data_IF_533535809901
#
_entry.id   IF_533535809901
#
_cell.length_a   1.000
_cell.length_b   1.000
_cell.length_c   1.000
_cell.angle_alpha   90.00
_cell.angle_beta   90.00
_cell.angle_gamma   90.00
#
_symmetry.space_group_name_H-M   'P 1'
#
loop_
_entity.id
_entity.type
_entity.pdbx_description
1 polymer ?
#
# COMPACT_ATOMS: atom_id res chain seq x y z
N UNK A 1 3.56 -59.25 -36.16
CA UNK A 1 3.83 -58.04 -36.14
C UNK A 1 2.67 -56.64 -36.35
N UNK A 2 1.67 -57.59 -36.17
CA UNK A 2 0.07 -56.62 -35.43
C UNK A 2 0.34 -55.95 -33.91
N UNK A 3 1.07 -56.43 -33.06
CA UNK A 3 1.32 -55.92 -31.64
C UNK A 3 2.27 -55.33 -31.50
N UNK A 4 3.72 -55.27 -32.46
CA UNK A 4 4.63 -54.12 -32.34
C UNK A 4 4.11 -52.55 -32.94
N UNK A 5 3.01 -52.72 -33.71
CA UNK A 5 2.49 -51.40 -34.31
C UNK A 5 1.56 -50.93 -33.40
N UNK A 6 0.80 -51.61 -32.50
CA UNK A 6 0.54 -51.02 -31.33
C UNK A 6 1.04 -50.36 -30.29
N UNK A 7 2.23 -50.84 -30.17
CA UNK A 7 3.20 -50.38 -28.89
C UNK A 7 3.37 -49.48 -29.12
N UNK A 8 3.93 -48.84 -30.33
CA UNK A 8 4.65 -47.38 -31.27
C UNK A 8 3.52 -46.60 -31.33
N UNK A 9 1.69 -46.54 -31.21
CA UNK A 9 0.58 -45.94 -31.28
C UNK A 9 0.73 -45.48 -29.89
N UNK A 10 0.67 -46.32 -29.02
CA UNK A 10 0.31 -46.10 -27.35
C UNK A 10 1.93 -44.79 -27.22
N UNK A 11 3.08 -45.73 -27.59
CA UNK A 11 4.03 -44.51 -26.69
C UNK A 11 4.39 -43.24 -27.31
N UNK A 12 3.88 -43.02 -29.09
CA UNK A 12 3.23 -41.87 -29.83
C UNK A 12 2.26 -40.68 -28.95
N UNK A 13 1.48 -41.31 -28.53
CA UNK A 13 0.21 -40.84 -28.05
C UNK A 13 1.11 -40.19 -26.81
N UNK A 14 1.09 -41.38 -25.66
CA UNK A 14 1.80 -40.64 -24.60
C UNK A 14 2.57 -39.59 -24.71
N UNK A 15 3.89 -39.78 -25.61
CA UNK A 15 4.62 -38.52 -26.06
C UNK A 15 3.83 -37.12 -26.14
N UNK A 16 2.79 -37.29 -27.13
CA UNK A 16 1.94 -36.17 -27.39
C UNK A 16 1.55 -35.44 -26.26
N UNK A 17 1.05 -36.33 -24.85
CA UNK A 17 0.20 -35.99 -23.82
C UNK A 17 1.36 -35.20 -22.89
N UNK A 18 2.39 -35.64 -23.01
CA UNK A 18 3.95 -35.01 -22.44
C UNK A 18 4.45 -33.55 -22.56
N UNK A 19 4.32 -33.45 -24.26
CA UNK A 19 4.94 -32.62 -25.05
C UNK A 19 3.69 -31.01 -24.69
N UNK A 20 2.11 -31.58 -25.12
CA UNK A 20 1.25 -30.77 -24.34
C UNK A 20 1.73 -30.13 -22.57
N UNK A 21 1.79 -31.32 -22.11
CA UNK A 21 1.94 -30.46 -20.49
C UNK A 21 3.32 -30.07 -20.45
N UNK A 22 4.40 -30.33 -21.28
CA UNK A 22 5.60 -29.17 -20.27
C UNK A 22 5.67 -28.23 -21.58
N UNK A 23 4.46 -28.01 -22.57
CA UNK A 23 4.33 -26.30 -23.02
C UNK A 23 3.11 -25.71 -22.09
N UNK A 24 2.43 -26.38 -21.56
CA UNK A 24 1.46 -25.78 -20.37
C UNK A 24 2.78 -25.53 -19.37
N UNK A 25 3.34 -26.14 -18.93
CA UNK A 25 3.98 -25.57 -17.81
C UNK A 25 5.12 -24.46 -17.98
N UNK A 26 5.93 -24.72 -19.22
CA UNK A 26 6.76 -23.51 -19.62
C UNK A 26 5.60 -21.99 -19.62
N UNK A 27 4.85 -22.39 -20.57
CA UNK A 27 3.49 -21.37 -20.77
C UNK A 27 3.17 -20.56 -19.03
N UNK A 28 3.01 -21.39 -17.80
CA UNK A 28 2.77 -20.96 -16.77
C UNK A 28 3.95 -20.29 -16.41
N UNK A 29 5.14 -20.54 -16.26
CA UNK A 29 6.44 -20.29 -15.86
C UNK A 29 6.73 -18.98 -16.73
N UNK A 30 6.59 -18.43 -18.17
CA UNK A 30 6.27 -17.27 -18.47
C UNK A 30 5.67 -16.59 -18.09
N UNK A 31 4.27 -16.55 -18.15
CA UNK A 31 3.52 -16.07 -17.88
C UNK A 31 3.63 -15.37 -16.32
N UNK A 32 4.37 -16.28 -15.63
CA UNK A 32 4.29 -15.74 -14.11
C UNK A 32 5.26 -15.17 -13.94
N UNK A 33 7.09 -15.30 -14.45
CA UNK A 33 7.93 -14.02 -14.37
C UNK A 33 7.87 -12.87 -14.95
N UNK A 34 6.72 -12.87 -16.00
CA UNK A 34 6.25 -11.52 -16.74
C UNK A 34 5.49 -10.58 -16.10
N UNK A 35 4.63 -11.52 -15.46
CA UNK A 35 3.84 -10.72 -14.41
C UNK A 35 4.03 -10.20 -13.35
N UNK A 36 5.50 -11.14 -12.59
CA UNK A 36 6.54 -10.70 -11.09
C UNK A 36 7.22 -9.17 -12.09
N UNK A 37 7.49 -8.98 -13.15
CA UNK A 37 8.41 -8.09 -13.61
C UNK A 37 7.31 -7.02 -13.84
N UNK A 38 5.80 -6.84 -14.15
CA UNK A 38 5.17 -6.03 -14.16
C UNK A 38 4.78 -5.79 -13.28
N UNK A 39 4.24 -6.42 -11.87
CA UNK A 39 4.00 -6.21 -10.46
C UNK A 39 5.19 -4.94 -10.63
N UNK A 40 6.05 -5.51 -10.50
CA UNK A 40 7.06 -4.16 -10.12
C UNK A 40 7.31 -3.04 -10.30
N UNK A 41 7.38 -2.96 -11.60
CA UNK A 41 7.42 -2.11 -12.34
C UNK A 41 5.88 -0.82 -12.12
N UNK A 42 4.67 -1.27 -12.35
CA UNK A 42 3.64 -1.21 -11.20
C UNK A 42 4.28 -0.30 -10.22
N UNK A 43 4.59 -1.21 -9.42
CA UNK A 43 5.31 -0.46 -7.98
C UNK A 43 6.03 0.53 -7.85
N UNK A 44 7.20 0.60 -8.88
CA UNK A 44 7.99 1.58 -8.74
C UNK A 44 7.40 3.33 -9.39
N UNK A 45 6.36 2.44 -10.55
CA UNK A 45 5.58 4.21 -10.68
C UNK A 45 4.68 4.28 -9.52
N UNK A 46 4.31 3.60 -9.05
CA UNK A 46 3.39 4.72 -7.75
C UNK A 46 4.61 5.32 -6.94
N UNK A 47 5.50 4.59 -6.84
CA UNK A 47 6.62 4.73 -5.82
C UNK A 47 7.23 6.56 -6.56
N UNK A 48 7.36 6.44 -7.55
CA UNK A 48 7.46 7.83 -8.64
C UNK A 48 6.79 8.97 -8.40
N UNK A 49 5.27 8.75 -8.52
CA UNK A 49 3.90 9.47 -8.18
C UNK A 49 4.28 9.71 -6.97
N UNK A 50 4.69 9.29 -5.86
CA UNK A 50 4.66 9.71 -4.67
C UNK A 50 5.56 10.50 -4.12
N UNK A 51 6.51 10.69 -5.24
CA UNK A 51 7.49 11.90 -5.23
C UNK A 51 7.53 12.76 -6.16
N UNK A 52 6.74 13.00 -6.45
CA UNK A 52 5.89 13.97 -8.05
C UNK A 52 5.44 14.88 -7.21
N UNK A 53 5.60 16.34 -7.74
CA UNK A 53 5.03 17.65 -7.05
C UNK A 53 3.83 17.91 -5.99
N UNK A 54 3.06 17.68 -6.82
CA UNK A 54 1.72 17.36 -6.27
C UNK A 54 1.37 16.47 -5.14
N UNK A 55 1.91 15.52 -4.93
CA UNK A 55 1.45 14.40 -3.05
C UNK A 55 2.75 14.82 -2.70
N UNK A 56 4.02 14.91 -2.80
CA UNK A 56 5.05 15.58 -2.55
C UNK A 56 4.96 16.63 -1.25
N UNK A 57 4.03 17.72 -1.70
CA UNK A 57 3.60 19.09 -1.71
C UNK A 57 2.93 18.95 -0.33
N UNK A 58 1.41 18.33 -0.65
CA UNK A 58 0.65 17.83 0.42
C UNK A 58 1.21 17.17 1.73
N UNK A 59 2.05 16.16 1.21
CA UNK A 59 2.90 15.29 2.45
C UNK A 59 3.72 16.46 3.07
N UNK A 60 4.41 17.23 2.46
CA UNK A 60 5.54 18.16 3.02
C UNK A 60 5.03 18.98 3.86
N UNK A 61 3.35 19.29 3.77
CA UNK A 61 2.35 20.58 4.23
C UNK A 61 1.93 19.67 5.40
N UNK A 62 1.79 18.09 5.51
CA UNK A 62 1.85 17.17 6.62
C UNK A 62 3.07 17.43 7.95
N UNK A 63 3.60 16.83 7.17
CA UNK A 63 5.22 17.02 8.03
C UNK A 63 5.70 17.96 8.41
N UNK A 64 5.69 19.25 7.79
CA UNK A 64 5.66 20.76 8.64
C UNK A 64 4.77 20.94 9.93
N UNK A 65 3.91 20.52 9.64
CA UNK A 65 2.59 20.69 10.92
C UNK A 65 3.26 20.19 12.29
N UNK A 66 3.87 18.97 12.54
CA UNK A 66 4.56 18.19 13.42
C UNK A 66 6.40 18.91 13.42
N UNK A 67 6.45 19.77 12.73
CA UNK A 67 7.92 19.99 13.21
C UNK A 67 7.82 21.22 14.69
N UNK A 68 7.12 21.60 14.65
CA UNK A 68 7.33 22.68 16.09
C UNK A 68 7.51 21.21 17.47
N UNK A 69 6.81 20.30 17.33
CA UNK A 69 6.24 19.27 18.41
C UNK A 69 7.38 18.41 18.50
N UNK A 70 8.26 18.06 19.11
CA UNK A 70 8.93 16.52 19.55
C UNK A 70 8.40 15.42 20.27
N UNK A 71 7.47 14.98 18.45
CA UNK A 71 7.00 13.96 19.30
C UNK A 71 7.31 12.56 20.12
N UNK A 72 9.09 12.76 19.86
CA UNK A 72 9.67 11.36 21.39
C UNK A 72 9.58 12.11 22.48
N UNK A 73 9.21 13.19 22.74
CA UNK A 73 8.87 14.10 24.03
C UNK A 73 7.07 13.84 24.65
N UNK A 74 6.49 13.55 23.59
CA UNK A 74 5.17 13.69 23.48
C UNK A 74 4.80 12.08 23.78
N UNK A 75 5.03 11.11 22.68
CA UNK A 75 4.76 10.15 22.89
C UNK A 75 5.21 9.24 24.05
N UNK A 76 4.25 7.81 24.00
CA UNK A 76 4.59 6.71 25.29
C UNK A 76 3.98 7.59 27.11
N UNK A 77 3.66 8.85 26.89
CA UNK A 77 3.59 9.28 28.05
C UNK A 77 1.65 9.17 27.98
N UNK A 78 1.49 9.28 29.42
CA UNK A 78 -0.28 8.54 30.02
C UNK A 78 -0.85 10.28 28.93
N UNK A 79 -2.05 10.11 28.25
CA UNK A 79 -3.03 11.49 27.95
C UNK A 79 -1.82 11.44 26.41
N UNK A 80 -0.63 10.91 26.25
CA UNK A 80 -0.30 11.30 25.02
C UNK A 80 -1.07 11.57 23.51
N UNK A 81 -2.08 9.99 23.40
CA UNK A 81 -2.69 10.03 22.07
C UNK A 81 -3.71 11.05 22.30
N UNK A 82 -4.47 11.19 23.56
CA UNK A 82 -5.27 12.44 23.23
C UNK A 82 -4.82 13.77 22.61
N UNK A 83 -3.57 14.11 23.13
CA UNK A 83 -2.69 15.66 22.43
C UNK A 83 -2.43 14.98 21.49
N UNK A 84 -2.19 14.11 20.72
CA UNK A 84 -1.62 13.83 19.65
C UNK A 84 -3.03 14.17 18.20
N UNK A 85 -4.26 13.36 19.36
CA UNK A 85 -5.38 13.28 18.34
C UNK A 85 -6.01 15.26 17.82
N UNK A 86 -5.79 15.92 18.93
CA UNK A 86 -6.40 17.00 19.38
C UNK A 86 -5.32 18.16 18.44
N UNK A 87 -3.73 17.95 18.34
CA UNK A 87 -3.43 18.81 17.66
C UNK A 87 -3.31 18.05 16.04
N UNK A 88 -3.72 16.66 15.55
CA UNK A 88 -3.81 16.13 14.30
C UNK A 88 -5.11 16.38 13.65
N UNK A 89 -6.70 16.92 14.61
CA UNK A 89 -7.50 17.18 14.46
C UNK A 89 -7.23 19.16 14.25
N UNK A 90 -6.46 20.20 15.20
CA UNK A 90 -6.70 21.26 14.71
C UNK A 90 -5.86 21.74 13.55
N UNK A 91 -4.63 20.68 12.76
CA UNK A 91 -4.49 20.85 11.96
C UNK A 91 -5.14 20.48 10.16
N UNK A 92 -5.61 19.28 10.50
CA UNK A 92 -6.45 18.73 9.60
C UNK A 92 -7.56 18.97 9.26
N UNK A 93 -8.86 19.17 10.24
CA UNK A 93 -10.12 19.43 10.22
C UNK A 93 -10.43 20.92 10.40
N UNK A 94 -11.12 21.84 9.47
CA UNK A 94 -11.06 22.74 9.48
C UNK A 94 -12.37 23.12 9.36
N UNK A 95 -13.60 23.85 10.05
CA UNK A 95 -14.74 23.86 10.18
C UNK A 95 -15.77 23.85 8.89
N UNK A 96 -14.41 24.47 7.97
CA UNK A 96 -15.69 24.75 6.37
C UNK A 96 -14.60 24.13 5.29
N UNK A 97 -13.89 23.33 6.18
CA UNK A 97 -13.10 22.92 4.34
C UNK A 97 -11.89 23.63 4.17
N UNK A 98 -10.05 23.12 4.11
CA UNK A 98 -9.77 24.09 4.14
C UNK A 98 -8.30 22.94 3.69
N UNK A 99 -6.85 23.96 3.64
CA UNK A 99 -6.25 23.49 2.89
C UNK A 99 -5.07 22.15 3.59
N UNK A 100 -5.67 22.25 4.58
CA UNK A 100 -5.42 20.73 5.69
C UNK A 100 -6.01 19.72 5.70
N UNK A 101 -7.33 19.72 5.28
CA UNK A 101 -8.28 19.03 4.83
C UNK A 101 -8.02 18.49 3.77
N UNK A 102 -7.51 19.09 2.62
CA UNK A 102 -7.63 19.07 1.34
C UNK A 102 -6.09 18.10 1.07
N UNK A 103 -5.37 18.20 1.72
CA UNK A 103 -3.71 17.97 1.81
C UNK A 103 -3.67 16.76 2.04
N UNK A 104 -4.96 16.19 3.40
CA UNK A 104 -4.48 15.26 4.38
C UNK A 104 -5.48 13.81 3.61
N UNK A 105 -6.91 14.52 2.89
CA UNK A 105 -7.64 13.84 1.82
C UNK A 105 -7.23 13.05 0.76
N UNK A 106 -6.15 14.22 -0.32
CA UNK A 106 -5.26 14.01 -1.27
C UNK A 106 -4.11 12.51 -0.56
N UNK A 107 -3.17 12.80 0.54
CA UNK A 107 -2.72 12.04 0.75
C UNK A 107 -2.88 10.84 1.00
N UNK A 108 -4.18 10.77 1.46
CA UNK A 108 -4.74 9.31 2.18
C UNK A 108 -5.44 8.54 0.81
N UNK A 109 -5.81 9.28 0.27
CA UNK A 109 -6.62 8.68 -1.51
C UNK A 109 -5.39 7.93 -1.76
N UNK A 110 -4.57 8.88 -2.36
CA UNK A 110 -3.26 8.25 -2.80
C UNK A 110 -2.56 6.68 -2.64
N UNK A 111 -2.60 6.86 -1.16
CA UNK A 111 -2.09 5.74 -0.65
C UNK A 111 -3.45 4.65 -0.57
N UNK A 112 -4.68 4.85 -0.35
CA UNK A 112 -5.44 3.56 -1.06
C UNK A 112 -5.73 3.73 -2.19
N UNK A 113 -5.40 3.87 -3.32
CA UNK A 113 -4.95 3.64 -4.56
C UNK A 113 -3.58 3.03 -4.47
N UNK A 114 -2.58 3.17 -3.91
CA UNK A 114 -1.60 2.40 -3.70
C UNK A 114 -2.09 0.90 -2.80
N UNK A 115 -2.84 0.82 -2.16
CA UNK A 115 -3.44 -0.23 -1.27
C UNK A 115 -4.19 -0.78 -2.03
N UNK A 116 -5.42 -0.28 -2.53
CA UNK A 116 -5.61 -1.31 -3.88
C UNK A 116 -5.10 -2.17 -4.70
N UNK A 117 -4.19 -1.42 -5.36
CA UNK A 117 -2.75 -1.84 -6.34
C UNK A 117 -2.21 -3.13 -5.72
N UNK A 118 -1.98 -3.26 -3.91
CA UNK A 118 -1.42 -4.79 -3.24
C UNK A 118 -2.33 -6.00 -3.29
N UNK A 119 -3.67 -4.64 -3.02
CA UNK A 119 -4.72 -5.81 -2.30
C UNK A 119 -5.13 -6.79 -3.33
N UNK A 120 -4.77 -6.22 -4.80
CA UNK A 120 -5.25 -6.87 -5.98
C UNK A 120 -4.20 -7.74 -6.63
N UNK A 121 -2.69 -7.63 -6.40
CA UNK A 121 -2.25 -8.29 -6.81
C UNK A 121 -1.50 -7.87 -8.12
N UNK A 122 -1.85 -6.28 -8.46
CA UNK A 122 -1.02 -6.04 -9.44
C UNK A 122 0.18 -4.94 -9.39
N UNK A 123 0.61 -4.72 -7.88
CA UNK A 123 1.86 -4.67 -7.43
C UNK A 123 2.27 -4.82 -6.54
N UNK A 124 4.07 -4.86 -6.51
CA UNK A 124 4.55 -5.71 -5.57
C UNK A 124 4.70 -5.24 -4.44
N UNK A 125 4.00 -5.89 -3.29
CA UNK A 125 3.64 -5.97 -1.88
C UNK A 125 5.19 -5.41 -0.85
N UNK A 126 6.01 -5.90 -1.71
CA UNK A 126 7.27 -5.92 -0.73
C UNK A 126 7.89 -4.48 -1.08
N UNK A 127 7.90 -4.32 -2.70
CA UNK A 127 8.56 -3.17 -2.84
C UNK A 127 7.82 -1.66 -2.53
N UNK A 128 6.41 -1.65 -2.23
CA UNK A 128 5.83 -1.01 -1.54
C UNK A 128 5.95 -0.30 -0.48
N UNK A 129 5.75 -1.75 0.27
CA UNK A 129 5.85 -1.77 2.29
C UNK A 129 7.57 -0.87 2.63
N UNK A 130 8.46 -1.31 1.58
CA UNK A 130 9.26 -1.15 1.86
C UNK A 130 9.70 0.41 1.52
N UNK A 131 8.98 1.16 0.91
CA UNK A 131 9.29 2.19 0.72
C UNK A 131 7.96 3.31 1.36
N UNK A 132 7.02 2.68 1.09
CA UNK A 132 5.88 3.55 2.24
C UNK A 132 5.14 3.27 3.10
N UNK A 133 5.81 1.70 3.54
CA UNK A 133 5.43 1.42 4.80
C UNK A 133 5.47 1.92 6.25
N UNK A 134 6.50 2.63 6.13
CA UNK A 134 7.14 3.52 7.47
C UNK A 134 6.27 4.99 7.45
N UNK A 135 6.25 5.25 6.59
CA UNK A 135 5.30 6.83 6.23
C UNK A 135 3.71 6.35 6.51
N UNK A 136 3.16 5.19 5.87
CA UNK A 136 1.84 4.86 5.90
C UNK A 136 1.46 4.65 7.59
N UNK A 137 2.43 4.08 8.24
CA UNK A 137 2.43 3.77 9.35
C UNK A 137 2.29 4.96 10.24
N UNK A 138 3.56 6.07 10.25
CA UNK A 138 3.44 6.77 10.90
C UNK A 138 2.40 8.07 10.93
N UNK A 139 1.75 8.07 9.06
CA UNK A 139 0.65 8.35 8.73
C UNK A 139 -0.57 8.44 9.54
N UNK A 140 -0.69 6.41 9.88
CA UNK A 140 -2.03 6.16 10.58
C UNK A 140 -2.06 6.59 12.04
N UNK A 141 -0.77 6.64 12.67
CA UNK A 141 -0.95 7.11 14.11
C UNK A 141 -0.61 8.47 14.37
N UNK A 142 -0.43 9.00 13.55
CA UNK A 142 -0.49 10.53 14.13
C UNK A 142 -2.04 11.23 13.49
N UNK A 143 -2.47 10.63 12.42
CA UNK A 143 -3.81 11.17 11.81
C UNK A 143 -4.91 10.08 12.16
N UNK A 144 -5.31 9.53 13.30
CA UNK A 144 -6.58 8.66 13.58
C UNK A 144 -7.65 9.01 13.97
N UNK A 145 -7.43 10.22 14.55
CA UNK A 145 -8.31 10.82 14.86
C UNK A 145 -9.06 11.44 13.33
N UNK A 146 -8.33 12.78 12.58
CA UNK A 146 -8.96 12.64 11.77
C UNK A 146 -9.41 12.37 11.06
N UNK A 147 -8.97 10.79 10.34
CA UNK A 147 -9.30 9.67 9.18
C UNK A 147 -10.55 9.61 9.90
N UNK A 148 -11.23 9.19 10.62
CA UNK A 148 -12.08 8.66 12.01
C UNK A 148 -13.53 10.04 11.54
N UNK A 149 -12.94 11.35 11.84
CA UNK A 149 -13.58 12.00 11.49
C UNK A 149 -14.51 12.82 10.30
N UNK A 150 -13.35 12.27 9.41
CA UNK A 150 -13.51 12.23 7.90
C UNK A 150 -14.92 11.52 7.60
N UNK A 151 -14.18 9.87 8.04
CA UNK A 151 -15.06 8.56 7.39
C UNK A 151 -16.49 9.05 7.99
N UNK A 152 -17.15 9.14 9.26
CA UNK A 152 -18.32 9.64 10.08
C UNK A 152 -19.19 10.65 9.63
N UNK A 153 -18.56 11.78 9.46
CA UNK A 153 -18.72 13.08 9.92
C UNK A 153 -19.17 14.11 8.35
N UNK A 154 -18.10 13.31 7.83
CA UNK A 154 -18.05 13.92 5.93
C UNK A 154 -18.61 13.24 5.23
N UNK A 155 -18.97 11.97 5.75
CA UNK A 155 -19.30 11.01 4.48
C UNK A 155 -18.30 10.30 3.63
N UNK A 156 -17.14 10.50 3.73
CA UNK A 156 -15.78 9.96 2.89
C UNK A 156 -15.40 8.60 3.77
N UNK A 157 -16.87 7.20 4.04
CA UNK A 157 -16.44 6.20 4.51
C UNK A 157 -15.27 5.36 4.30
N UNK A 158 -15.02 5.29 3.00
CA UNK A 158 -13.75 4.41 2.35
C UNK A 158 -12.76 5.17 2.33
N UNK A 159 -12.50 6.07 2.70
CA UNK A 159 -11.10 7.12 3.01
C UNK A 159 -9.92 6.13 3.66
N UNK A 160 -8.86 6.00 3.39
CA UNK A 160 -8.15 5.08 3.85
C UNK A 160 -8.17 3.90 4.82
N UNK A 161 -9.29 2.92 4.06
CA UNK A 161 -9.36 2.32 4.24
C UNK A 161 -8.81 0.72 3.17
N UNK A 162 -7.95 1.54 2.57
CA UNK A 162 -6.62 0.44 1.93
C UNK A 162 -5.72 0.24 2.41
N UNK A 163 -5.37 1.74 3.20
CA UNK A 163 -3.24 1.39 3.84
C UNK A 163 -3.22 0.05 4.74
N UNK A 164 -4.29 -0.07 5.43
CA UNK A 164 -3.36 -1.59 5.92
C UNK A 164 -2.80 -2.37 4.83
N UNK A 165 -3.20 -2.54 4.08
CA UNK A 165 -2.35 -3.34 2.75
C UNK A 165 -0.61 -2.55 2.75
N UNK A 166 -0.51 -1.62 3.35
CA UNK A 166 0.32 -1.04 2.82
C UNK A 166 1.19 -0.71 4.19
N UNK A 167 0.58 -1.27 5.42
CA UNK A 167 1.40 -1.78 6.53
C UNK A 167 1.94 -3.29 6.68
N UNK A 168 2.95 -3.54 7.90
CA UNK A 168 3.09 -4.83 8.01
C UNK A 168 2.47 -5.19 9.33
N UNK A 169 1.46 -4.75 9.81
CA UNK A 169 0.46 -4.37 10.91
C UNK A 169 1.25 -4.34 12.15
N UNK A 170 2.41 -3.69 11.85
CA UNK A 170 2.58 -2.82 13.35
C UNK A 170 2.22 -1.97 13.53
N UNK A 171 0.76 -1.16 13.46
CA UNK A 171 0.65 -0.21 14.00
C UNK A 171 0.57 0.35 15.27
N UNK A 172 1.77 0.58 15.43
CA UNK A 172 2.17 0.79 16.86
C UNK A 172 2.35 2.27 17.17
N UNK A 173 1.51 2.97 17.60
CA UNK A 173 2.33 4.48 17.73
C UNK A 173 3.14 4.13 19.64
N UNK A 174 3.89 3.77 19.17
CA UNK A 174 5.49 3.21 20.37
C UNK A 174 6.18 3.85 19.62
N UNK A 175 6.38 5.27 20.48
CA UNK A 175 7.45 6.43 20.22
C UNK A 175 8.95 5.71 20.53
N UNK A 176 9.35 4.48 19.30
CA UNK A 176 11.11 4.58 19.11
C UNK A 176 11.67 4.14 18.12
N UNK A 177 10.78 4.61 17.17
CA UNK A 177 11.16 5.53 15.95
C UNK A 177 10.90 6.72 15.45
N UNK A 178 11.28 7.70 15.97
CA UNK A 178 11.12 9.41 15.41
C UNK A 178 12.39 9.07 14.24
N UNK A 179 12.42 9.80 13.03
CA UNK A 179 13.62 9.85 12.19
C UNK A 179 14.68 10.86 12.59
#
# INVERSE_FOLDING_TARGET
>A
MRAAFNDIKDVLEALSYLGVIIGLVFAAFEYNAAKELQNEKNAIEFIRDFQAEEISEARLWLERQWRPYPLREISGKTGSAEVIDQLAMSFTIESTGGTGTDNFIRVVDFLDVVGTCVETGICNKTIITRHLGDFTENLLCLYQAPLKVLRGERGLETLGGKLSFLTDGKVMCTGGRAP
#
